data_IF_590866674189
#
_entry.id   IF_590866674189
#
_cell.length_a   1.000
_cell.length_b   1.000
_cell.length_c   1.000
_cell.angle_alpha   90.00
_cell.angle_beta   90.00
_cell.angle_gamma   90.00
#
_symmetry.space_group_name_H-M   'P 1'
#
loop_
_entity.id
_entity.type
_entity.pdbx_description
1 polymer ?
#
# COMPACT_ATOMS: atom_id res chain seq x y z
N UNK A 1 -4.86 -2.14 -22.61
CA UNK A 1 -3.44 -2.84 -22.17
C UNK A 1 -3.22 -1.90 -20.72
N UNK A 2 -2.65 -3.47 -19.46
CA UNK A 2 -2.79 -2.62 -17.92
C UNK A 2 -1.35 -1.98 -17.87
N UNK A 3 -1.28 -0.63 -17.01
CA UNK A 3 -0.29 -0.03 -16.67
C UNK A 3 0.86 -1.16 -16.50
N UNK A 4 0.51 -2.38 -15.81
CA UNK A 4 1.66 -3.04 -15.51
C UNK A 4 2.49 -3.98 -16.83
N UNK A 5 1.87 -4.10 -17.70
CA UNK A 5 2.43 -5.16 -18.97
C UNK A 5 3.19 -4.22 -20.08
N UNK A 6 2.40 -2.43 -19.59
CA UNK A 6 3.58 -1.89 -20.60
C UNK A 6 4.65 -1.70 -20.10
N UNK A 7 5.07 -1.55 -18.42
CA UNK A 7 6.40 -1.19 -17.97
C UNK A 7 7.03 -2.58 -17.68
N UNK A 8 6.94 -3.98 -18.15
CA UNK A 8 7.46 -5.29 -18.35
C UNK A 8 8.34 -4.72 -19.81
N UNK A 9 7.40 -4.00 -20.44
CA UNK A 9 7.71 -3.99 -22.22
C UNK A 9 8.95 -3.36 -22.27
N UNK A 10 9.29 -1.98 -20.42
CA UNK A 10 10.31 -1.40 -20.63
C UNK A 10 9.68 0.67 -21.40
N UNK A 11 8.00 -0.03 -21.26
CA UNK A 11 7.51 1.62 -21.97
C UNK A 11 6.99 2.51 -20.60
N UNK A 12 7.66 3.40 -20.45
CA UNK A 12 7.24 4.46 -19.14
C UNK A 12 6.21 5.27 -19.90
N UNK A 13 5.33 5.35 -19.19
CA UNK A 13 3.80 5.62 -19.08
C UNK A 13 3.83 7.11 -18.36
N UNK A 14 3.71 8.27 -18.58
CA UNK A 14 3.60 9.37 -18.16
C UNK A 14 2.24 9.63 -17.32
N UNK A 15 2.15 9.45 -15.71
CA UNK A 15 0.82 9.28 -15.07
C UNK A 15 0.58 10.78 -14.60
N UNK A 16 -0.37 11.30 -14.84
CA UNK A 16 -1.45 12.35 -14.13
C UNK A 16 -1.34 12.42 -12.55
N UNK A 17 -0.52 13.31 -11.97
CA UNK A 17 -0.39 12.65 -10.56
C UNK A 17 -1.90 12.75 -10.14
N UNK A 18 -2.70 12.27 -8.73
CA UNK A 18 -3.62 12.50 -8.51
C UNK A 18 -3.51 12.78 -7.05
N UNK A 19 -4.68 13.72 -6.64
CA UNK A 19 -4.69 13.67 -5.34
C UNK A 19 -5.07 12.94 -4.53
N UNK A 20 -4.61 12.81 -2.92
CA UNK A 20 -4.61 12.03 -2.38
C UNK A 20 -4.60 12.56 -0.82
N UNK A 21 -5.43 11.72 -0.03
CA UNK A 21 -5.29 12.50 1.66
C UNK A 21 -4.36 11.28 2.39
N UNK A 22 -3.68 11.65 3.18
CA UNK A 22 -3.41 10.82 4.15
C UNK A 22 -3.75 11.22 5.72
N UNK A 23 -5.08 10.58 6.27
CA UNK A 23 -5.50 11.26 6.70
C UNK A 23 -4.85 10.83 8.44
N UNK A 24 -3.67 9.64 8.37
CA UNK A 24 -3.02 9.36 9.52
C UNK A 24 -1.63 9.18 9.59
N UNK A 25 -0.76 9.27 9.73
CA UNK A 25 0.67 8.62 9.43
C UNK A 25 1.73 8.54 10.65
N UNK A 26 1.67 7.15 11.44
CA UNK A 26 1.72 6.59 12.91
C UNK A 26 3.05 5.87 12.18
N UNK A 27 4.06 6.16 13.75
CA UNK A 27 5.40 5.29 13.68
C UNK A 27 5.32 3.98 14.76
N UNK A 28 5.30 2.89 14.38
CA UNK A 28 4.75 1.86 15.48
C UNK A 28 6.03 1.55 16.36
N UNK A 29 7.27 1.87 15.37
CA UNK A 29 8.80 1.24 16.15
C UNK A 29 9.46 0.97 14.81
N UNK A 30 10.59 0.12 15.54
CA UNK A 30 11.59 -0.68 14.37
C UNK A 30 11.54 -2.24 14.92
N UNK A 31 10.89 -2.75 13.43
CA UNK A 31 11.24 -4.10 13.97
C UNK A 31 12.34 -5.14 13.77
N UNK A 32 13.16 -4.03 12.55
CA UNK A 32 14.64 -4.66 12.65
C UNK A 32 15.09 -3.32 11.96
N UNK A 33 17.14 -3.73 12.15
CA UNK A 33 17.92 -2.48 11.67
C UNK A 33 17.19 -2.28 10.50
N UNK A 34 17.17 -1.13 10.23
CA UNK A 34 16.55 0.18 9.24
C UNK A 34 15.01 -0.46 8.54
N UNK A 35 14.20 -1.10 9.30
CA UNK A 35 12.80 -1.38 8.90
C UNK A 35 11.99 -0.46 10.20
N UNK A 36 11.01 -0.20 9.60
CA UNK A 36 10.30 1.01 10.47
C UNK A 36 9.25 0.48 10.24
N UNK A 37 8.45 0.33 11.22
CA UNK A 37 6.69 0.12 10.99
C UNK A 37 5.88 0.66 11.35
N UNK A 38 5.29 0.99 10.37
CA UNK A 38 3.88 2.63 9.86
C UNK A 38 2.65 1.92 10.17
N UNK A 39 2.08 3.00 10.74
CA UNK A 39 0.25 2.26 10.39
C UNK A 39 -0.29 3.58 9.71
N UNK A 40 -1.17 3.78 8.34
CA UNK A 40 -1.51 4.86 7.73
C UNK A 40 -2.87 4.86 7.17
N UNK A 41 -3.72 5.99 7.65
CA UNK A 41 -4.49 5.75 7.37
C UNK A 41 -5.22 7.13 6.67
N UNK A 42 -5.57 6.72 5.09
CA UNK A 42 -5.70 7.36 3.47
C UNK A 42 -6.89 7.16 2.93
N UNK A 43 -7.36 7.95 2.21
CA UNK A 43 -7.74 7.78 0.62
C UNK A 43 -7.96 6.53 -0.24
N UNK A 44 -8.93 6.30 -0.74
CA UNK A 44 -8.86 5.38 -1.88
C UNK A 44 -7.98 5.97 -3.35
N UNK A 45 -7.17 4.50 -3.65
CA UNK A 45 -6.28 4.72 -4.37
C UNK A 45 -4.70 5.42 -4.12
N UNK A 46 -4.59 5.62 -2.80
CA UNK A 46 -2.98 5.73 -2.24
C UNK A 46 -2.21 4.24 -2.38
N UNK A 47 -0.99 4.56 -2.95
CA UNK A 47 -0.34 3.55 -3.65
C UNK A 47 0.87 3.67 -2.29
N UNK A 48 0.27 2.83 -1.21
CA UNK A 48 1.25 2.49 -0.19
C UNK A 48 3.26 2.23 -0.87
N UNK A 49 3.51 2.04 -1.82
CA UNK A 49 4.88 1.84 -2.08
C UNK A 49 4.96 3.02 -2.48
N UNK A 50 4.53 3.88 -3.38
CA UNK A 50 4.96 4.95 -3.80
C UNK A 50 5.23 5.92 -2.48
N UNK A 51 4.33 5.77 -1.64
CA UNK A 51 4.45 6.34 -0.22
C UNK A 51 5.71 6.00 0.60
N UNK A 52 5.99 4.91 0.46
CA UNK A 52 7.21 4.90 1.07
C UNK A 52 8.27 5.00 0.08
N UNK A 53 8.86 4.76 -1.18
CA UNK A 53 9.86 5.68 -1.81
C UNK A 53 10.05 7.03 -1.67
N UNK A 54 8.55 7.97 -1.55
CA UNK A 54 8.95 9.20 -1.42
C UNK A 54 9.42 9.38 -0.24
N UNK A 55 8.84 9.13 1.14
CA UNK A 55 9.77 8.94 2.23
C UNK A 55 10.90 8.78 2.67
N UNK A 56 11.72 7.56 1.79
CA UNK A 56 12.55 7.87 1.82
C UNK A 56 13.80 8.15 1.02
N UNK A 57 12.92 9.26 0.11
CA UNK A 57 13.75 10.27 -1.20
C UNK A 57 13.59 11.41 0.11
N UNK A 58 12.58 11.44 0.84
CA UNK A 58 12.93 13.08 1.98
C UNK A 58 13.73 12.50 2.56
N UNK A 59 13.67 11.59 3.32
CA UNK A 59 14.86 11.27 4.25
C UNK A 59 16.24 11.18 3.69
N UNK A 60 16.27 11.36 2.14
CA UNK A 60 17.60 11.13 1.88
C UNK A 60 18.38 10.25 1.62
N UNK A 61 17.77 9.03 1.17
CA UNK A 61 18.07 7.55 0.79
C UNK A 61 17.19 7.57 -0.48
N UNK A 62 16.65 5.62 0.09
CA UNK A 62 15.69 4.95 -0.48
C UNK A 62 15.25 4.34 0.44
N UNK A 63 13.72 4.01 0.64
CA UNK A 63 12.64 2.84 1.07
C UNK A 63 11.71 2.36 0.03
N UNK A 64 11.39 0.99 0.65
CA UNK A 64 10.51 0.38 -0.13
C UNK A 64 9.88 -0.59 0.93
N UNK A 65 8.65 -0.96 0.53
CA UNK A 65 7.65 -1.88 1.52
C UNK A 65 8.65 -3.16 1.22
N UNK A 66 8.39 -3.80 2.42
CA UNK A 66 9.19 -5.12 2.86
C UNK A 66 7.74 -5.97 3.21
N UNK A 67 6.52 -5.43 4.25
CA UNK A 67 5.47 -6.33 4.27
C UNK A 67 4.54 -5.08 4.58
N UNK A 68 3.17 -5.76 3.94
CA UNK A 68 1.88 -4.66 3.60
C UNK A 68 1.02 -5.67 4.10
N UNK A 69 -0.06 -5.13 5.47
CA UNK A 69 -1.12 -5.58 5.53
C UNK A 69 -2.25 -4.93 5.45
N UNK A 70 -3.73 -4.90 4.66
CA UNK A 70 -4.42 -3.91 5.11
C UNK A 70 -5.19 -4.33 5.99
N UNK A 71 -5.78 -3.46 7.02
CA UNK A 71 -6.26 -3.56 8.34
C UNK A 71 -7.97 -3.46 8.29
N UNK A 72 -8.25 -2.80 7.38
CA UNK A 72 -9.51 -2.29 7.15
C UNK A 72 -10.05 -1.94 5.50
N UNK A 73 -11.32 -1.24 4.93
CA UNK A 73 -11.45 -0.72 4.19
C UNK A 73 -13.09 -0.29 4.61
N UNK A 74 -12.75 1.29 4.42
CA UNK A 74 -14.19 1.67 5.16
C UNK A 74 -14.47 1.10 6.72
N UNK A 75 -15.78 0.71 6.38
CA UNK A 75 -16.17 0.53 7.78
C UNK A 75 -15.63 -1.53 8.15
N UNK A 76 -14.97 -1.75 7.11
CA UNK A 76 -15.06 -3.59 7.44
C UNK A 76 -13.83 -3.76 8.07
N UNK A 77 -13.57 -4.13 8.72
CA UNK A 77 -12.23 -4.34 9.45
C UNK A 77 -11.74 -5.66 9.82
N UNK A 78 -10.41 -5.99 9.04
CA UNK A 78 -9.72 -7.29 9.07
C UNK A 78 -9.94 -8.72 9.95
N UNK A 79 -10.23 -8.47 11.30
CA UNK A 79 -11.03 -9.29 12.07
C UNK A 79 -12.44 -10.04 11.48
N UNK A 80 -13.01 -9.22 10.81
CA UNK A 80 -14.21 -9.71 9.99
C UNK A 80 -14.27 -10.36 8.65
N UNK A 81 -12.61 -10.80 8.31
CA UNK A 81 -12.39 -11.33 7.04
C UNK A 81 -12.07 -12.62 7.38
N UNK A 82 -12.70 -13.86 6.44
CA UNK A 82 -12.22 -14.97 6.57
C UNK A 82 -11.13 -15.09 5.54
N UNK A 83 -11.05 -16.51 5.70
CA UNK A 83 -9.73 -16.93 4.77
C UNK A 83 -10.04 -17.61 3.61
N UNK A 84 -9.57 -17.68 2.60
CA UNK A 84 -9.77 -18.24 1.11
C UNK A 84 -10.42 -19.50 1.57
N UNK A 85 -9.92 -20.38 2.12
CA UNK A 85 -9.78 -21.54 2.47
C UNK A 85 -11.58 -21.83 3.21
N UNK A 86 -12.13 -20.85 4.02
CA UNK A 86 -12.73 -21.03 4.48
C UNK A 86 -14.37 -19.99 3.73
N UNK A 87 -13.99 -19.73 2.34
CA UNK A 87 -14.87 -18.84 1.87
C UNK A 87 -16.00 -19.93 1.50
N UNK A 88 -17.35 -19.59 1.75
CA UNK A 88 -18.42 -19.83 0.87
C UNK A 88 -18.75 -19.74 0.03
N UNK A 89 -18.66 -20.15 -1.10
CA UNK A 89 -18.96 -19.63 -2.39
C UNK A 89 -20.69 -19.79 -3.18
N UNK A 90 -21.46 -18.64 -3.19
CA UNK A 90 -22.74 -18.49 -3.48
C UNK A 90 -22.70 -18.56 -4.70
N UNK A 91 -23.35 -19.52 -5.42
CA UNK A 91 -23.93 -19.42 -6.39
C UNK A 91 -24.34 -17.75 -7.50
N UNK A 92 -24.03 -17.10 -8.17
CA UNK A 92 -24.24 -16.36 -8.76
C UNK A 92 -25.94 -15.86 -8.61
#
# INVERSE_FOLDING_TARGET
MRLHELARQGVEVERASRELTVHSFKVLGMSAPGVVDVEVHCSSGTYIRSLADDLGRTLGGSAHLRNLRRVSIGSFLQRECSSLEAAVVHPP
#
